data_IF_462302929106
#
_entry.id   IF_462302929106
#
_cell.length_a   1.000
_cell.length_b   1.000
_cell.length_c   1.000
_cell.angle_alpha   90.00
_cell.angle_beta   90.00
_cell.angle_gamma   90.00
#
_symmetry.space_group_name_H-M   'P 1'
#
loop_
_entity.id
_entity.type
_entity.pdbx_description
1 polymer ?
#
# COMPACT_ATOMS: atom_id res chain seq x y z
N UNK A 1 25.52 7.94 8.40
CA UNK A 1 24.52 7.70 7.65
C UNK A 1 23.91 5.87 7.88
N UNK A 2 22.86 5.75 7.70
CA UNK A 2 22.00 4.73 7.94
C UNK A 2 21.95 3.11 7.04
N UNK A 3 22.75 4.00 5.53
CA UNK A 3 22.81 2.52 4.60
C UNK A 3 21.74 2.41 4.25
N UNK A 4 20.69 3.44 4.17
CA UNK A 4 18.97 3.20 4.10
C UNK A 4 18.65 3.50 2.36
N UNK A 5 19.15 3.07 1.70
CA UNK A 5 17.99 3.80 -0.05
C UNK A 5 16.62 2.44 0.08
N UNK A 6 15.62 3.31 -0.60
CA UNK A 6 14.39 2.72 -1.50
C UNK A 6 14.45 1.77 -2.27
N UNK A 7 14.21 0.67 -2.14
CA UNK A 7 14.04 -0.48 -2.53
C UNK A 7 13.65 -1.09 -4.51
N UNK A 8 11.83 0.34 -3.81
CA UNK A 8 10.88 0.27 -5.05
C UNK A 8 11.03 1.21 -5.57
N UNK A 9 10.41 1.37 -6.78
CA UNK A 9 10.03 1.84 -7.97
C UNK A 9 8.86 2.65 -7.81
N UNK A 10 9.10 3.96 -8.57
CA UNK A 10 7.14 4.63 -8.21
C UNK A 10 6.27 4.16 -8.42
N UNK A 11 6.30 3.34 -9.96
CA UNK A 11 5.32 2.43 -10.53
C UNK A 11 4.88 1.16 -9.42
N UNK A 12 5.85 0.39 -9.00
CA UNK A 12 5.26 -0.40 -7.69
C UNK A 12 4.81 0.24 -6.71
N UNK A 13 4.93 1.40 -6.49
CA UNK A 13 4.67 1.92 -4.75
C UNK A 13 2.67 2.51 -5.55
N UNK A 14 2.73 2.55 -6.99
CA UNK A 14 1.44 3.18 -7.29
C UNK A 14 0.35 1.90 -6.99
N UNK A 15 0.87 0.73 -8.28
CA UNK A 15 0.44 0.06 -8.43
C UNK A 15 -0.13 -1.41 -6.84
N UNK A 16 0.95 -1.01 -5.40
CA UNK A 16 0.82 -1.38 -4.44
C UNK A 16 -0.30 -0.87 -4.16
N UNK A 17 -0.37 0.27 -3.99
CA UNK A 17 -1.34 1.41 -4.02
C UNK A 17 -3.14 1.20 -4.50
N UNK A 18 -2.70 0.95 -5.37
CA UNK A 18 -4.50 0.39 -6.22
C UNK A 18 -4.71 -0.64 -6.10
N UNK A 19 -3.58 -1.65 -5.90
CA UNK A 19 -4.24 -2.95 -5.43
C UNK A 19 -5.32 -3.13 -3.75
N UNK A 20 -4.48 -2.02 -3.31
CA UNK A 20 -4.82 -2.47 -1.88
C UNK A 20 -6.23 -1.59 -1.48
N UNK A 21 -6.35 -0.92 -2.56
CA UNK A 21 -7.42 0.29 -2.61
C UNK A 21 -8.91 -0.50 -3.20
N UNK A 22 -8.55 -1.74 -4.28
CA UNK A 22 -9.44 -2.06 -4.94
C UNK A 22 -10.20 -3.20 -3.97
N UNK A 23 -8.72 -3.94 -3.37
CA UNK A 23 -8.99 -4.61 -2.63
C UNK A 23 -10.43 -4.35 -1.24
N UNK A 24 -9.44 -3.50 -0.91
CA UNK A 24 -9.94 -2.93 0.59
C UNK A 24 -11.00 -1.53 0.22
N UNK A 25 -11.97 -1.39 -0.34
CA UNK A 25 -13.15 -0.72 -0.97
C UNK A 25 -13.31 0.58 0.51
N UNK A 26 -13.50 -0.57 1.57
CA UNK A 26 -13.66 0.52 2.72
C UNK A 26 -12.69 0.50 3.81
N UNK A 27 -11.22 0.84 3.54
CA UNK A 27 -9.87 0.14 4.02
C UNK A 27 -9.85 -0.55 5.53
N UNK A 28 -9.69 -0.15 6.65
CA UNK A 28 -9.67 -0.95 7.78
C UNK A 28 -11.19 -1.21 8.82
N UNK A 29 -12.33 -0.54 7.76
CA UNK A 29 -13.63 -1.03 8.35
C UNK A 29 -14.06 -1.68 8.19
N UNK A 30 -13.60 -3.39 8.59
CA UNK A 30 -14.51 -4.34 8.77
C UNK A 30 -14.98 -4.61 10.17
N UNK A 31 -16.07 -3.40 10.50
CA UNK A 31 -16.94 -3.88 11.24
C UNK A 31 -17.76 -4.92 10.94
N UNK A 32 -17.15 -6.36 11.79
CA UNK A 32 -18.18 -7.05 12.57
C UNK A 32 -19.17 -6.88 13.25
N UNK A 33 -20.14 -6.58 13.44
CA UNK A 33 -21.27 -6.34 14.83
C UNK A 33 -21.06 -7.90 15.74
#
# INVERSE_FOLDING_TARGET
>A
ELGWEAKRGLEEMCADSWRWQSENKTGYQKVSN
#
